data_IF_445283029513
#
_entry.id   IF_445283029513
#
_cell.length_a   1.000
_cell.length_b   1.000
_cell.length_c   1.000
_cell.angle_alpha   90.00
_cell.angle_beta   90.00
_cell.angle_gamma   90.00
#
_symmetry.space_group_name_H-M   'P 1'
#
loop_
_entity.id
_entity.type
_entity.pdbx_description
1 polymer ?
#
# COMPACT_ATOMS: atom_id res chain seq x y z
N UNK A 1 -52.22 -34.91 4.64
CA UNK A 1 -52.44 -33.39 4.56
C UNK A 1 -51.72 -33.19 2.81
N UNK A 2 -51.73 -33.62 1.74
CA UNK A 2 -52.92 -32.49 1.55
C UNK A 2 -52.25 -30.98 0.74
N UNK A 3 -51.98 -31.03 0.09
CA UNK A 3 -51.66 -29.84 -1.17
C UNK A 3 -51.28 -30.81 -2.68
N UNK A 4 -51.99 -30.80 -3.47
CA UNK A 4 -52.72 -29.74 -4.44
C UNK A 4 -52.33 -27.92 -4.63
N UNK A 5 -51.97 -27.60 -5.60
CA UNK A 5 -52.83 -27.95 -6.89
C UNK A 5 -51.91 -27.28 -7.89
N UNK A 6 -52.37 -28.05 -9.28
CA UNK A 6 -51.71 -27.82 -10.27
C UNK A 6 -52.35 -25.97 -11.10
N UNK A 7 -51.60 -25.14 -11.62
CA UNK A 7 -51.74 -23.87 -12.76
C UNK A 7 -50.57 -24.18 -13.67
N UNK A 8 -50.88 -24.54 -15.21
CA UNK A 8 -51.29 -23.82 -16.00
C UNK A 8 -50.45 -23.35 -16.64
N UNK A 9 -49.85 -23.18 -17.68
CA UNK A 9 -48.73 -22.95 -18.62
C UNK A 9 -48.89 -21.41 -18.68
N UNK A 10 -48.11 -20.40 -19.37
CA UNK A 10 -48.06 -19.38 -20.13
C UNK A 10 -46.76 -19.11 -20.81
N UNK A 11 -47.07 -19.78 -21.96
CA UNK A 11 -45.88 -19.54 -22.92
C UNK A 11 -45.71 -18.37 -23.48
N UNK A 12 -44.89 -17.66 -22.56
CA UNK A 12 -44.88 -16.04 -22.77
C UNK A 12 -43.52 -15.89 -23.99
N UNK A 13 -44.25 -15.75 -25.21
CA UNK A 13 -43.43 -15.33 -26.71
C UNK A 13 -43.01 -14.21 -26.57
N UNK A 14 -42.51 -13.67 -25.17
CA UNK A 14 -41.45 -12.40 -25.33
C UNK A 14 -40.22 -12.79 -27.02
N UNK A 15 -40.06 -12.19 -27.44
CA UNK A 15 -39.47 -11.66 -28.60
C UNK A 15 -38.18 -11.15 -28.43
N UNK A 16 -37.30 -11.63 -27.79
CA UNK A 16 -35.74 -11.42 -27.33
C UNK A 16 -34.91 -10.90 -28.49
N UNK A 17 -35.45 -9.28 -28.88
CA UNK A 17 -34.81 -8.18 -29.24
C UNK A 17 -32.62 -8.76 -29.27
N UNK A 18 -32.39 -9.69 -29.07
CA UNK A 18 -30.77 -10.11 -28.83
C UNK A 18 -30.27 -8.71 -29.71
N UNK A 19 -30.36 -8.05 -28.74
CA UNK A 19 -29.29 -7.11 -28.78
C UNK A 19 -28.07 -7.57 -28.70
N UNK A 20 -27.36 -8.37 -29.50
CA UNK A 20 -25.87 -9.42 -29.09
C UNK A 20 -24.51 -8.17 -28.64
N UNK A 21 -25.32 -8.28 -27.25
CA UNK A 21 -23.50 -7.51 -26.56
C UNK A 21 -22.59 -8.66 -26.80
N UNK A 22 -21.98 -7.88 -28.02
CA UNK A 22 -20.67 -8.58 -28.43
C UNK A 22 -19.49 -8.58 -27.47
N UNK A 23 -19.05 -9.90 -26.63
CA UNK A 23 -18.46 -9.83 -25.42
C UNK A 23 -16.65 -9.57 -26.33
N UNK A 24 -16.46 -8.63 -26.19
CA UNK A 24 -15.21 -7.95 -26.87
C UNK A 24 -13.68 -8.72 -25.59
N UNK A 25 -13.89 -10.25 -26.21
CA UNK A 25 -12.18 -10.74 -25.67
C UNK A 25 -11.00 -9.65 -25.02
N UNK A 26 -11.61 -8.80 -23.55
CA UNK A 26 -10.32 -8.44 -23.55
C UNK A 26 -9.10 -9.10 -23.53
N UNK A 27 -8.02 -8.32 -24.68
CA UNK A 27 -6.19 -9.16 -24.71
C UNK A 27 -5.88 -8.48 -23.57
N UNK A 28 -4.67 -8.95 -23.43
CA UNK A 28 -3.49 -8.72 -22.53
C UNK A 28 -3.24 -7.68 -22.75
N UNK A 29 -3.05 -6.77 -23.65
CA UNK A 29 -2.54 -5.32 -24.12
C UNK A 29 -4.21 -4.58 -23.67
N UNK A 30 -5.42 -4.25 -23.08
CA UNK A 30 -6.40 -3.93 -22.96
C UNK A 30 -6.32 -3.64 -21.66
N UNK A 31 -5.21 -3.73 -20.37
CA UNK A 31 -4.70 -3.45 -19.21
C UNK A 31 -3.62 -2.49 -19.67
N UNK A 32 -4.14 -1.44 -20.02
CA UNK A 32 -3.29 -0.16 -19.82
C UNK A 32 -2.91 -0.29 -18.37
N UNK A 33 -1.68 -0.61 -17.73
CA UNK A 33 -1.20 0.26 -16.27
C UNK A 33 -1.63 1.21 -15.89
N UNK A 34 -2.32 1.17 -14.71
CA UNK A 34 -2.57 2.16 -14.38
C UNK A 34 -1.04 2.65 -13.50
N UNK A 35 -0.58 3.75 -14.19
CA UNK A 35 0.81 4.77 -12.96
C UNK A 35 0.00 5.17 -12.51
N UNK A 36 -0.04 4.19 -11.40
CA UNK A 36 -0.45 5.43 -9.94
C UNK A 36 0.88 6.06 -9.78
N UNK A 37 0.78 7.50 -10.07
CA UNK A 37 1.49 8.66 -9.15
C UNK A 37 1.19 8.31 -7.87
N UNK A 38 1.97 7.21 -7.07
CA UNK A 38 2.02 7.12 -5.89
C UNK A 38 1.84 8.76 -5.39
N UNK A 39 1.24 9.54 -5.19
CA UNK A 39 2.08 10.72 -4.36
C UNK A 39 1.85 11.05 -3.07
N UNK A 40 3.16 11.25 -2.21
CA UNK A 40 3.43 11.13 -1.17
C UNK A 40 1.92 12.70 -0.36
N UNK A 41 2.04 13.35 -1.68
CA UNK A 41 0.84 14.59 -0.93
C UNK A 41 -0.55 14.02 -0.82
N UNK A 42 -1.23 14.50 -0.46
CA UNK A 42 -2.42 13.96 -0.17
C UNK A 42 -3.06 15.40 -0.44
N UNK A 43 -3.95 15.04 -2.08
CA UNK A 43 -4.87 16.04 -2.80
C UNK A 43 -5.33 17.16 -1.87
N UNK A 44 -6.20 17.04 -0.46
CA UNK A 44 -6.98 17.74 0.05
C UNK A 44 -5.98 18.19 1.40
N UNK A 45 -4.40 18.02 1.36
CA UNK A 45 -3.14 18.79 2.48
C UNK A 45 -3.14 19.90 2.07
N UNK A 46 -3.29 21.00 2.90
CA UNK A 46 -2.29 22.43 2.41
C UNK A 46 -1.23 23.09 3.79
N UNK A 47 -0.86 22.24 4.82
CA UNK A 47 -0.08 23.05 5.34
C UNK A 47 1.53 22.20 5.32
N UNK A 48 1.32 21.28 4.98
CA UNK A 48 3.11 20.52 4.59
C UNK A 48 3.31 20.82 2.92
N UNK A 49 4.18 21.85 2.72
CA UNK A 49 4.98 22.40 1.21
C UNK A 49 5.86 21.13 1.01
N UNK A 50 6.74 20.30 1.60
CA UNK A 50 8.00 19.81 1.51
C UNK A 50 8.24 18.28 2.12
N UNK A 51 7.32 17.09 2.15
CA UNK A 51 7.20 15.93 2.09
C UNK A 51 7.94 15.41 1.96
N UNK A 52 8.49 14.41 2.29
CA UNK A 52 9.85 13.18 1.51
C UNK A 52 9.67 12.12 2.36
N UNK A 53 9.54 10.83 1.46
CA UNK A 53 9.57 9.71 2.01
C UNK A 53 11.06 9.64 2.27
N UNK A 54 11.33 8.53 3.01
CA UNK A 54 12.94 8.29 3.61
C UNK A 54 12.44 6.95 4.13
N UNK A 55 11.88 5.87 4.00
CA UNK A 55 12.28 4.69 4.05
C UNK A 55 11.14 3.97 2.91
N UNK A 56 11.44 2.75 2.12
CA UNK A 56 10.73 2.12 1.00
C UNK A 56 10.50 0.63 1.43
N UNK A 57 9.05 0.37 1.58
CA UNK A 57 9.15 -1.24 2.39
C UNK A 57 9.21 -1.76 3.76
N UNK A 58 8.83 -2.47 4.01
CA UNK A 58 8.48 -2.72 5.89
C UNK A 58 8.03 -2.16 6.44
N UNK A 59 8.06 -2.77 7.72
CA UNK A 59 7.21 -1.81 8.87
C UNK A 59 7.69 -1.10 9.28
N UNK A 60 7.80 0.09 9.36
CA UNK A 60 8.51 1.07 10.69
C UNK A 60 7.80 1.92 11.10
N UNK A 61 8.54 2.06 12.43
CA UNK A 61 7.73 2.75 13.44
C UNK A 61 8.19 3.30 14.67
N UNK A 62 7.48 3.83 15.62
CA UNK A 62 8.35 4.72 16.69
C UNK A 62 9.06 5.29 16.21
N UNK A 63 9.09 6.37 15.31
CA UNK A 63 10.44 7.00 15.09
C UNK A 63 10.72 9.08 15.72
N UNK A 64 11.64 8.85 16.30
CA UNK A 64 11.99 10.29 17.43
C UNK A 64 13.20 10.72 16.31
N UNK A 65 13.82 12.02 16.99
CA UNK A 65 14.03 13.26 16.16
C UNK A 65 15.47 13.43 17.15
N UNK A 66 16.77 13.75 16.58
CA UNK A 66 17.87 13.99 18.06
C UNK A 66 17.64 15.89 17.96
N UNK A 67 17.78 15.82 19.45
CA UNK A 67 17.73 17.22 19.87
C UNK A 67 18.09 18.32 18.55
N UNK A 68 19.33 18.01 17.84
CA UNK A 68 19.62 19.06 16.45
C UNK A 68 18.69 18.48 15.51
N UNK A 69 18.22 17.87 15.58
CA UNK A 69 17.28 17.34 14.30
C UNK A 69 18.56 17.02 13.23
N UNK A 70 19.46 16.69 13.33
CA UNK A 70 20.23 15.63 12.23
C UNK A 70 20.05 14.46 12.23
N UNK A 71 19.46 13.84 12.80
CA UNK A 71 19.24 12.38 12.94
C UNK A 71 17.51 12.02 13.22
N UNK A 72 17.18 10.56 12.87
CA UNK A 72 15.99 9.63 12.94
C UNK A 72 16.13 8.54 14.11
N UNK A 73 16.04 8.61 14.49
CA UNK A 73 16.05 6.88 15.21
C UNK A 73 14.97 6.64 14.96
N UNK A 74 14.46 4.85 14.75
CA UNK A 74 13.19 4.66 14.36
C UNK A 74 13.51 2.96 14.88
N UNK A 75 12.31 2.52 14.24
CA UNK A 75 11.97 0.96 14.50
C UNK A 75 11.77 0.35 12.96
N UNK A 76 12.40 -0.83 12.41
CA UNK A 76 12.43 -1.36 11.19
C UNK A 76 12.04 -2.81 11.31
N UNK A 77 11.36 -3.54 11.04
CA UNK A 77 10.84 -4.43 10.31
C UNK A 77 10.87 -5.10 8.76
N UNK A 78 11.65 -5.90 8.20
CA UNK A 78 11.92 -6.12 6.73
C UNK A 78 12.21 -7.45 6.55
N UNK A 79 11.18 -8.40 6.05
CA UNK A 79 11.53 -9.43 5.64
C UNK A 79 12.31 -10.01 4.37
N UNK A 80 11.90 -8.95 3.52
CA UNK A 80 12.74 -8.86 2.14
C UNK A 80 14.31 -8.38 2.34
N UNK A 81 14.78 -7.87 3.40
CA UNK A 81 15.70 -7.30 3.98
C UNK A 81 16.90 -8.08 4.94
N UNK A 82 15.95 -9.45 5.45
CA UNK A 82 16.41 -10.43 6.00
C UNK A 82 16.83 -9.72 7.40
N UNK A 83 15.59 -8.84 7.70
CA UNK A 83 14.92 -8.03 8.92
C UNK A 83 14.13 -8.95 9.70
N UNK A 84 13.70 -9.85 10.64
CA UNK A 84 12.57 -10.74 10.50
C UNK A 84 11.55 -10.21 11.90
N UNK A 85 12.19 -9.11 12.72
CA UNK A 85 11.73 -8.47 13.97
C UNK A 85 11.82 -6.91 13.83
N UNK A 86 11.34 -6.12 14.84
CA UNK A 86 11.87 -5.05 14.75
C UNK A 86 13.21 -4.42 15.19
N UNK A 87 14.00 -3.94 14.65
CA UNK A 87 15.18 -3.53 15.33
C UNK A 87 15.24 -1.94 15.23
N UNK A 88 16.33 -1.39 16.07
CA UNK A 88 16.40 0.17 16.09
C UNK A 88 17.50 0.18 15.23
N UNK A 89 17.07 1.48 14.10
CA UNK A 89 17.82 2.06 13.16
C UNK A 89 18.30 3.47 13.59
N UNK A 90 19.34 4.07 13.33
CA UNK A 90 19.40 5.80 13.44
C UNK A 90 20.19 6.02 12.34
N UNK A 91 19.46 6.99 11.41
CA UNK A 91 19.89 7.66 10.18
C UNK A 91 20.20 9.10 10.07
N UNK A 92 21.37 9.53 9.66
CA UNK A 92 21.22 11.03 9.84
C UNK A 92 20.39 11.23 8.51
N UNK A 93 19.49 12.29 8.34
CA UNK A 93 18.51 13.48 7.85
C UNK A 93 18.97 14.12 6.84
N UNK A 94 18.76 13.54 5.56
CA UNK A 94 19.21 14.15 4.26
C UNK A 94 18.75 15.40 4.34
N UNK A 95 19.94 16.36 3.92
CA UNK A 95 19.45 18.43 3.80
C UNK A 95 19.64 18.43 2.32
N UNK A 96 19.81 17.36 1.54
CA UNK A 96 19.36 17.55 -0.03
C UNK A 96 18.78 16.57 -0.83
N UNK A 97 18.12 16.90 -2.21
CA UNK A 97 17.01 15.73 -2.08
C UNK A 97 18.28 14.73 -3.18
N UNK A 98 19.31 14.76 -3.62
CA UNK A 98 20.42 13.83 -3.66
C UNK A 98 20.93 13.11 -3.01
N UNK A 99 21.05 13.55 -1.56
CA UNK A 99 21.51 12.71 -0.59
C UNK A 99 20.72 11.35 0.27
N UNK A 100 20.94 10.66 0.06
CA UNK A 100 20.33 9.63 0.96
C UNK A 100 19.80 8.76 1.76
N UNK A 101 18.66 8.83 2.39
CA UNK A 101 19.09 8.06 3.91
C UNK A 101 19.32 6.82 4.03
N UNK A 102 20.50 6.99 4.37
CA UNK A 102 21.03 5.57 5.18
C UNK A 102 21.54 5.38 6.06
N UNK A 103 20.31 4.47 6.55
CA UNK A 103 20.24 4.02 7.92
C UNK A 103 21.05 3.12 8.91
N UNK A 104 21.68 2.74 10.31
CA UNK A 104 22.14 2.12 10.49
C UNK A 104 21.77 1.32 11.98
N UNK A 105 21.83 -0.18 11.69
CA UNK A 105 21.54 -0.63 13.04
C UNK A 105 22.59 -0.37 14.59
N UNK A 106 21.40 -0.11 15.78
CA UNK A 106 21.89 0.45 16.67
C UNK A 106 21.52 -0.47 17.82
N UNK A 107 20.41 -1.76 17.73
CA UNK A 107 19.75 -2.69 18.44
C UNK A 107 21.32 -4.00 17.96
N UNK A 108 21.10 -4.94 19.17
CA UNK A 108 22.25 -6.04 19.16
C UNK A 108 21.93 -6.82 17.50
N UNK A 109 20.84 -6.29 16.72
CA UNK A 109 20.49 -7.84 16.24
C UNK A 109 19.88 -8.75 16.34
N UNK A 110 19.44 -8.62 17.89
CA UNK A 110 19.14 -10.21 18.37
C UNK A 110 18.00 -10.45 18.86
N UNK A 111 16.84 -11.10 18.69
CA UNK A 111 15.36 -10.51 19.32
C UNK A 111 14.94 -9.32 18.74
N UNK A 112 13.70 -9.13 19.29
CA UNK A 112 12.53 -8.17 18.94
C UNK A 112 13.42 -6.79 20.10
N UNK A 113 13.28 -5.80 19.29
CA UNK A 113 13.64 -4.90 20.44
C UNK A 113 11.95 -3.74 19.87
N UNK A 114 12.05 -2.64 21.28
CA UNK A 114 11.06 -1.80 21.03
C UNK A 114 11.26 -0.63 21.96
N UNK A 115 10.68 0.76 21.41
CA UNK A 115 10.72 1.69 22.00
C UNK A 115 12.20 2.71 21.46
N UNK A 116 12.51 3.52 21.36
CA UNK A 116 14.40 4.23 20.78
C UNK A 116 14.14 5.55 21.22
#
# INVERSE_FOLDING_TARGET
>A
MKLFYWCAGIVALAATTTASIKLRSLTANDVRPLTVNDSVQFEGEKHFANVRQLTFGGDNAEAYWSYDAKYLIFQKTSIKEGIPCDQIYIGKVPTTPTEKFEPKLVSTGKGRTTCA
#
